data_IF_897926691420
#
_entry.id   IF_897926691420
#
_cell.length_a   1.000
_cell.length_b   1.000
_cell.length_c   1.000
_cell.angle_alpha   90.00
_cell.angle_beta   90.00
_cell.angle_gamma   90.00
#
_symmetry.space_group_name_H-M   'P 1'
#
loop_
_entity.id
_entity.type
_entity.pdbx_description
1 polymer ?
#
# COMPACT_ATOMS: atom_id res chain seq x y z
N UNK A 1 20.61 -14.79 -3.56
CA UNK A 1 20.26 -14.73 -4.99
C UNK A 1 18.92 -15.64 -5.32
N UNK A 2 19.54 -17.18 -5.20
CA UNK A 2 18.16 -17.98 -5.13
C UNK A 2 17.25 -18.12 -4.70
N UNK A 3 16.94 -17.37 -3.18
CA UNK A 3 15.84 -17.33 -1.90
C UNK A 3 14.95 -16.08 -3.00
N UNK A 4 15.98 -15.18 -3.22
CA UNK A 4 14.41 -14.21 -3.81
C UNK A 4 13.76 -14.62 -5.40
N UNK A 5 14.88 -15.67 -5.99
CA UNK A 5 14.28 -15.88 -7.39
C UNK A 5 13.21 -16.91 -7.30
N UNK A 6 13.24 -17.80 -6.09
CA UNK A 6 12.44 -18.64 -5.48
C UNK A 6 10.90 -17.94 -5.27
N UNK A 7 11.35 -16.76 -4.08
CA UNK A 7 10.30 -16.21 -3.66
C UNK A 7 9.44 -15.40 -4.82
N UNK A 8 10.07 -14.85 -5.67
CA UNK A 8 9.36 -14.25 -7.11
C UNK A 8 8.44 -15.10 -7.49
N UNK A 9 8.98 -16.30 -7.75
CA UNK A 9 8.40 -17.69 -8.53
C UNK A 9 7.01 -17.88 -7.80
N UNK A 10 6.92 -18.89 -6.38
CA UNK A 10 5.90 -18.63 -5.68
C UNK A 10 5.00 -17.58 -5.72
N UNK A 11 5.29 -16.52 -5.46
CA UNK A 11 4.21 -15.08 -5.15
C UNK A 11 3.69 -14.96 -6.88
N UNK A 12 4.51 -15.19 -7.67
CA UNK A 12 3.85 -15.02 -9.36
C UNK A 12 2.72 -16.12 -9.28
N UNK A 13 2.75 -17.52 -9.01
CA UNK A 13 1.91 -18.36 -9.37
C UNK A 13 1.21 -18.86 -7.97
N UNK A 14 1.08 -18.10 -7.20
CA UNK A 14 0.21 -17.57 -5.88
C UNK A 14 -0.81 -17.09 -6.46
N UNK A 15 -0.69 -16.00 -7.05
CA UNK A 15 -1.41 -14.81 -7.37
C UNK A 15 -2.59 -15.09 -8.03
N UNK A 16 -2.73 -16.41 -9.42
CA UNK A 16 -3.88 -16.81 -10.00
C UNK A 16 -4.51 -17.86 -8.92
N UNK A 17 -3.99 -18.05 -7.82
CA UNK A 17 -4.33 -18.78 -6.55
C UNK A 17 -5.81 -17.83 -6.12
N UNK A 18 -4.96 -16.95 -5.62
CA UNK A 18 -5.77 -16.10 -4.79
C UNK A 18 -7.02 -15.43 -5.49
N UNK A 19 -6.68 -15.15 -7.03
CA UNK A 19 -8.06 -14.52 -7.85
C UNK A 19 -8.87 -15.81 -8.13
N UNK A 20 -8.70 -17.05 -8.02
CA UNK A 20 -9.75 -17.97 -7.81
C UNK A 20 -10.22 -18.05 -6.71
N UNK A 21 -9.33 -17.79 -5.56
CA UNK A 21 -9.96 -18.06 -3.80
C UNK A 21 -11.13 -17.36 -3.84
N UNK A 22 -10.91 -15.85 -4.66
CA UNK A 22 -12.17 -14.63 -4.32
C UNK A 22 -13.28 -15.22 -4.93
N UNK A 23 -13.53 -16.22 -5.50
CA UNK A 23 -14.62 -16.33 -6.31
C UNK A 23 -15.62 -17.18 -4.66
N UNK A 24 -14.50 -17.29 -4.25
CA UNK A 24 -15.45 -18.27 -2.98
C UNK A 24 -15.25 -17.59 -1.36
N UNK A 25 -14.33 -16.10 -0.98
CA UNK A 25 -14.28 -15.45 0.04
C UNK A 25 -14.99 -14.15 -0.37
N UNK A 26 -15.61 -13.17 -0.41
CA UNK A 26 -15.99 -11.59 -0.35
C UNK A 26 -14.46 -11.04 0.17
N UNK A 27 -13.86 -11.54 1.60
CA UNK A 27 -12.91 -10.84 1.62
C UNK A 27 -11.32 -11.02 0.92
N UNK A 28 -11.29 -11.81 0.53
CA UNK A 28 -10.41 -12.34 -0.71
C UNK A 28 -11.01 -11.74 -2.19
N UNK A 29 -11.80 -11.68 -2.32
CA UNK A 29 -12.44 -10.31 -3.40
C UNK A 29 -12.24 -9.23 -3.03
N UNK A 30 -12.20 -8.15 -1.71
CA UNK A 30 -11.89 -7.46 -2.00
C UNK A 30 -10.38 -6.81 -1.78
N UNK A 31 -9.76 -8.21 -1.05
CA UNK A 31 -7.98 -8.33 -1.37
C UNK A 31 -7.51 -7.80 -2.58
N UNK A 32 -8.30 -8.08 -3.51
CA UNK A 32 -7.46 -8.76 -4.75
C UNK A 32 -8.52 -7.90 -5.88
N UNK A 33 -9.64 -6.86 -5.48
CA UNK A 33 -10.26 -5.89 -6.93
C UNK A 33 -9.56 -4.67 -6.34
N UNK A 34 -9.15 -4.36 -4.73
CA UNK A 34 -8.83 -3.35 -4.59
C UNK A 34 -7.40 -3.29 -4.41
N UNK A 35 -6.47 -4.32 -4.81
CA UNK A 35 -4.76 -3.92 -6.12
C UNK A 35 -4.93 -3.74 -7.22
N UNK A 36 -6.42 -3.96 -7.94
CA UNK A 36 -6.34 -3.87 -9.59
C UNK A 36 -5.99 -2.63 -10.22
N UNK A 37 -6.09 -1.21 -9.28
CA UNK A 37 -6.20 -0.05 -9.93
C UNK A 37 -5.77 0.60 -8.79
N UNK A 38 -4.53 0.25 -8.24
CA UNK A 38 -3.73 0.97 -7.49
C UNK A 38 -2.39 2.15 -8.24
N UNK A 39 -2.03 1.64 -9.77
CA UNK A 39 -1.67 2.25 -10.44
C UNK A 39 -2.68 3.87 -11.04
N UNK A 40 -4.10 3.59 -11.25
CA UNK A 40 -4.69 4.10 -11.59
C UNK A 40 -4.94 5.47 -10.43
N UNK A 41 -5.26 5.15 -9.51
CA UNK A 41 -5.24 5.52 -8.22
C UNK A 41 -3.86 6.65 -7.86
N UNK A 42 -2.64 5.87 -8.06
CA UNK A 42 -1.77 6.86 -7.97
C UNK A 42 -1.19 8.04 -8.79
N UNK A 43 -1.63 7.67 -10.15
CA UNK A 43 -1.79 8.92 -11.43
C UNK A 43 -2.40 10.07 -10.56
N UNK A 44 -3.98 9.37 -10.34
CA UNK A 44 -5.10 10.47 -9.67
C UNK A 44 -4.92 11.34 -8.67
N UNK A 45 -3.75 10.80 -8.30
CA UNK A 45 -3.24 11.75 -6.63
C UNK A 45 -2.09 12.57 -6.91
N UNK A 46 -1.20 12.46 -8.28
CA UNK A 46 -0.24 12.97 -8.53
C UNK A 46 0.60 12.36 -7.82
N UNK A 47 0.97 11.19 -7.53
CA UNK A 47 2.06 10.43 -6.26
C UNK A 47 2.97 10.79 -6.94
N UNK A 48 3.49 10.82 -8.03
CA UNK A 48 4.69 10.97 -9.04
C UNK A 48 5.36 12.96 -8.76
N UNK A 49 4.42 14.01 -7.90
CA UNK A 49 4.66 14.74 -8.02
C UNK A 49 4.32 15.49 -6.30
N UNK A 50 5.66 16.38 -5.96
CA UNK A 50 5.67 16.35 -5.09
C UNK A 50 6.49 15.72 -3.42
N UNK A 51 6.24 16.07 -2.67
CA UNK A 51 7.61 15.29 -1.49
C UNK A 51 6.62 14.49 -0.99
N UNK A 52 7.10 12.97 -0.93
CA UNK A 52 5.64 12.33 -0.29
C UNK A 52 6.57 11.45 1.15
N UNK A 53 6.13 10.79 1.83
CA UNK A 53 6.35 10.07 3.21
C UNK A 53 5.04 9.25 2.88
N UNK A 54 6.04 7.74 3.18
CA UNK A 54 5.06 6.42 2.90
C UNK A 54 5.28 5.93 4.50
N UNK A 55 4.10 6.14 4.99
CA UNK A 55 3.28 5.02 5.66
C UNK A 55 2.86 3.64 5.50
N UNK A 56 3.35 2.51 5.84
CA UNK A 56 3.05 1.22 5.33
C UNK A 56 2.53 0.80 6.97
N UNK A 57 1.49 0.32 6.99
CA UNK A 57 0.77 -0.65 8.16
C UNK A 57 -0.29 -2.10 7.50
N UNK A 58 0.59 -2.71 8.27
CA UNK A 58 0.06 -4.52 8.02
C UNK A 58 -1.47 -4.69 7.81
N UNK A 59 -2.49 -3.69 9.06
CA UNK A 59 -3.79 -4.24 9.63
C UNK A 59 -4.07 -2.71 10.53
N UNK A 60 -5.29 -2.57 10.99
CA UNK A 60 -5.61 -2.17 11.50
C UNK A 60 -4.87 -1.43 13.02
N UNK A 61 -4.26 -2.41 13.23
CA UNK A 61 -3.41 -2.34 14.94
C UNK A 61 -2.42 -1.53 14.95
N UNK A 62 -1.63 -2.17 13.92
CA UNK A 62 -0.42 -0.89 13.06
C UNK A 62 -0.71 0.05 13.02
N UNK A 63 -1.92 0.71 12.01
CA UNK A 63 -2.44 2.14 11.69
C UNK A 63 -2.42 2.80 13.30
N UNK A 64 -3.32 2.23 14.16
CA UNK A 64 -3.60 3.02 15.27
C UNK A 64 -2.06 3.35 16.25
N UNK A 65 -1.14 2.16 15.75
CA UNK A 65 0.32 2.54 16.57
C UNK A 65 0.50 3.68 15.80
N UNK A 66 0.86 3.71 14.32
CA UNK A 66 1.34 4.94 13.14
C UNK A 66 0.73 5.99 13.52
N UNK A 67 -0.69 6.08 13.73
CA UNK A 67 -1.37 7.04 13.83
C UNK A 67 -1.10 8.53 14.27
N UNK A 68 -0.66 8.81 16.27
CA UNK A 68 0.10 9.74 16.38
C UNK A 68 1.34 10.23 15.73
N UNK A 69 2.04 9.15 15.14
CA UNK A 69 3.19 9.40 14.39
C UNK A 69 2.96 10.37 13.07
N UNK A 70 1.96 9.47 12.25
CA UNK A 70 1.04 10.81 11.39
C UNK A 70 0.60 12.31 11.70
N UNK A 71 -0.01 12.22 13.14
CA UNK A 71 -0.64 13.07 13.37
C UNK A 71 0.36 14.30 13.72
N UNK A 72 2.00 13.92 14.47
CA UNK A 72 2.76 14.62 14.47
C UNK A 72 3.41 15.05 13.32
N UNK A 73 3.92 14.42 12.29
CA UNK A 73 4.62 14.29 11.25
C UNK A 73 3.78 15.49 10.09
N UNK A 74 2.37 15.69 10.41
CA UNK A 74 2.04 16.62 9.13
C UNK A 74 1.51 17.61 10.29
N UNK A 75 2.01 17.84 11.73
CA UNK A 75 2.09 19.43 12.41
C UNK A 75 3.69 20.08 11.71
N UNK A 76 4.73 18.65 12.12
CA UNK A 76 5.88 19.25 12.08
C UNK A 76 6.15 19.68 10.55
N UNK A 77 5.56 18.99 8.97
CA UNK A 77 6.29 18.61 8.22
C UNK A 77 4.95 19.52 7.37
N UNK A 78 4.15 20.53 7.36
CA UNK A 78 2.90 20.67 6.23
C UNK A 78 3.11 20.61 4.77
N UNK A 79 4.49 20.75 4.62
CA UNK A 79 4.73 20.63 3.43
C UNK A 79 4.92 19.13 2.55
N UNK A 80 4.74 18.51 3.72
CA UNK A 80 4.82 16.77 2.84
C UNK A 80 3.80 16.12 3.02
N UNK A 81 3.27 15.52 1.76
CA UNK A 81 2.23 14.29 1.32
C UNK A 81 2.52 13.04 2.23
N UNK A 82 1.62 12.68 2.74
CA UNK A 82 1.27 11.12 3.15
C UNK A 82 0.59 10.33 2.28
N UNK A 83 1.48 8.63 1.99
CA UNK A 83 1.26 8.00 1.05
C UNK A 83 0.98 6.83 2.17
N UNK A 84 -0.25 6.81 2.76
CA UNK A 84 -0.92 5.40 3.54
C UNK A 84 -1.12 4.16 2.50
N UNK A 85 -0.55 3.14 2.94
CA UNK A 85 -0.90 1.84 2.12
C UNK A 85 -0.92 0.71 3.32
N UNK A 86 -2.03 0.07 3.10
CA UNK A 86 -2.29 -0.97 3.97
C UNK A 86 -2.31 -2.77 3.52
N UNK A 87 -1.81 -3.58 3.92
CA UNK A 87 -1.55 -5.00 3.32
C UNK A 87 -2.81 -5.51 3.68
N UNK A 88 -3.27 -5.47 4.51
CA UNK A 88 -4.78 -6.46 5.05
C UNK A 88 -6.00 -5.34 4.77
N UNK A 89 -6.93 -6.09 4.44
CA UNK A 89 -8.35 -5.53 4.29
C UNK A 89 -8.83 -5.27 5.66
N UNK A 90 -8.62 -5.64 6.46
CA UNK A 90 -9.00 -5.31 7.96
C UNK A 90 -8.73 -3.64 8.39
N UNK A 91 -7.49 -3.39 7.94
CA UNK A 91 -7.12 -1.80 8.25
C UNK A 91 -7.50 -1.01 6.83
N UNK A 92 -7.57 -1.15 6.01
CA UNK A 92 -7.77 -0.35 4.32
C UNK A 92 -9.59 -0.54 4.43
N UNK A 93 -10.10 -1.06 4.55
CA UNK A 93 -11.76 -0.38 4.33
C UNK A 93 -12.14 -0.25 5.61
N UNK A 94 -11.39 0.37 6.86
CA UNK A 94 -11.74 1.20 8.02
C UNK A 94 -11.45 2.58 7.77
N UNK A 95 -10.48 2.82 7.14
CA UNK A 95 -9.43 3.59 7.42
C UNK A 95 -8.91 4.63 5.76
N UNK A 96 -9.45 4.13 4.53
CA UNK A 96 -9.17 4.07 3.48
C UNK A 96 -9.80 5.45 2.85
N UNK A 97 -10.13 6.50 3.84
CA UNK A 97 -11.05 7.75 4.11
C UNK A 97 -10.34 8.40 4.85
N UNK A 98 -8.86 8.34 5.84
CA UNK A 98 -7.97 8.81 6.92
C UNK A 98 -7.81 10.12 6.58
N UNK A 99 -8.43 11.40 6.93
CA UNK A 99 -8.22 12.55 6.49
C UNK A 99 -6.44 13.14 6.42
N UNK A 100 -5.91 12.60 7.01
CA UNK A 100 -4.40 13.01 7.61
C UNK A 100 -3.72 12.38 6.12
N UNK A 101 -4.44 11.81 5.73
CA UNK A 101 -3.27 11.13 4.39
C UNK A 101 -3.75 11.48 3.10
N UNK A 102 -2.24 12.18 2.49
CA UNK A 102 -3.05 12.30 1.10
C UNK A 102 -3.30 11.52 0.01
N UNK A 103 -3.17 10.07 0.20
CA UNK A 103 -3.14 9.05 -0.64
C UNK A 103 -3.08 8.03 0.28
N UNK A 104 -4.72 7.21 0.08
CA UNK A 104 -5.18 5.93 0.84
C UNK A 104 -4.77 4.82 -0.29
N UNK A 105 -3.90 3.66 -0.30
CA UNK A 105 -3.98 2.15 -1.15
C UNK A 105 -3.71 1.20 -0.71
N UNK A 106 -3.67 -0.25 -1.46
CA UNK A 106 -3.17 -0.87 -0.74
C UNK A 106 -1.36 -0.89 -1.33
N UNK A 107 -1.04 -1.82 -0.37
CA UNK A 107 0.47 -2.39 -1.24
C UNK A 107 0.14 -3.03 -2.23
N UNK A 108 0.81 -2.81 -3.11
CA UNK A 108 0.88 -3.45 -4.52
C UNK A 108 1.43 -4.79 -4.44
N UNK A 109 0.92 -5.90 -5.27
CA UNK A 109 1.11 -7.09 -5.05
C UNK A 109 2.29 -7.15 -4.74
N UNK A 110 3.37 -8.08 -3.81
CA UNK A 110 4.56 -8.47 -3.65
C UNK A 110 5.76 -8.77 -4.53
N UNK A 111 5.28 -8.63 -5.93
CA UNK A 111 6.43 -8.96 -6.93
C UNK A 111 7.13 -7.56 -7.31
N UNK A 112 8.72 -8.38 -7.53
CA UNK A 112 9.78 -7.48 -8.37
C UNK A 112 9.54 -6.37 -8.82
N UNK A 113 8.33 -6.65 -9.84
CA UNK A 113 7.82 -6.02 -10.99
C UNK A 113 6.70 -4.65 -10.50
N UNK A 114 6.01 -5.28 -9.64
CA UNK A 114 4.88 -4.23 -9.41
C UNK A 114 5.35 -3.28 -7.91
N UNK A 115 6.34 -3.91 -7.30
CA UNK A 115 7.26 -3.04 -5.99
C UNK A 115 8.27 -2.03 -6.71
N UNK A 116 9.02 -2.39 -8.13
CA UNK A 116 9.67 -1.26 -8.59
C UNK A 116 8.60 -0.51 -9.28
N UNK A 117 7.74 -0.73 -10.06
CA UNK A 117 6.71 0.22 -10.78
C UNK A 117 6.13 0.88 -9.89
N UNK A 118 6.14 0.53 -8.42
CA UNK A 118 5.42 1.20 -7.39
C UNK A 118 6.87 2.63 -6.73
N UNK A 119 7.50 2.06 -6.68
CA UNK A 119 9.21 2.55 -6.17
C UNK A 119 8.91 4.08 -7.90
N UNK A 120 9.29 3.40 -8.95
CA UNK A 120 10.19 4.15 -9.89
C UNK A 120 8.86 5.26 -9.97
N UNK A 121 7.58 4.72 -9.71
CA UNK A 121 6.55 5.74 -9.67
C UNK A 121 5.95 7.27 -8.89
N UNK A 122 6.56 6.68 -7.39
CA UNK A 122 6.25 7.30 -6.08
C UNK A 122 8.09 8.49 -6.06
N UNK A 123 7.46 9.85 -5.85
CA UNK A 123 8.64 10.09 -5.16
C UNK A 123 8.85 10.30 -4.00
N UNK A 124 9.17 9.03 -3.05
CA UNK A 124 9.00 9.20 -2.10
C UNK A 124 10.67 9.62 -0.78
N UNK A 125 10.27 10.17 -0.34
CA UNK A 125 11.49 10.45 0.35
C UNK A 125 11.98 9.71 1.88
N UNK A 126 10.92 9.32 2.44
CA UNK A 126 11.07 8.49 3.60
C UNK A 126 10.13 7.30 3.75
N UNK A 127 10.65 6.02 4.17
CA UNK A 127 9.40 4.80 4.58
C UNK A 127 9.56 4.52 6.07
N UNK A 128 8.35 4.49 6.33
CA UNK A 128 8.30 3.49 7.72
C UNK A 128 7.03 2.55 7.46
N UNK A 129 7.95 1.44 7.78
CA UNK A 129 6.94 0.11 8.02
C UNK A 129 6.81 0.11 9.58
N UNK A 130 5.62 -0.14 9.57
CA UNK A 130 4.37 -0.53 10.73
C UNK A 130 3.76 -2.11 10.88
#
# INVERSE_FOLDING_TARGET
>A
MIFRFLYNIILTLFYPVVQIAALFSGKIALFVASRRDIFGLLKLKEVDKGTWVWFHVASLGEFEQARPLMEAFKKSFSNHKILLTFFSPSGYEIQKQYDLADCVCYLPWDTKRNVNRFLDYCNIKLVLFI
#
